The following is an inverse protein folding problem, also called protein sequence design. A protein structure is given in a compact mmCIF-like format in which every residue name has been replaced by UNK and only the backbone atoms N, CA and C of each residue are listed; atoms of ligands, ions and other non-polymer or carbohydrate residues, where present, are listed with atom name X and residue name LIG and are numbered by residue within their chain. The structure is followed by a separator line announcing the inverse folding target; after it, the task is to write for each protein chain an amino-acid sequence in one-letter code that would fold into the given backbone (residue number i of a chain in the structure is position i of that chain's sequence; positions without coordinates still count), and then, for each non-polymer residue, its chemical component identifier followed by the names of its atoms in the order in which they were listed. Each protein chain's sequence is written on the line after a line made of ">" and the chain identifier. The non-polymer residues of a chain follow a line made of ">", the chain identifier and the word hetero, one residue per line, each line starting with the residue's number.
data_IF_701443418898
#
_entry.id   IF_701443418898
#
_cell.length_a   1.000
_cell.length_b   1.000
_cell.length_c   1.000
_cell.angle_alpha   90.00
_cell.angle_beta   90.00
_cell.angle_gamma   90.00
#
_symmetry.space_group_name_H-M   'P 1'
#
loop_
_entity.id
_entity.type
_entity.pdbx_description
1 polymer ?
#
# COMPACT_ATOMS: atom_id res chain seq x y z
N UNK A 1 34.24 1.13 -19.15
CA UNK A 1 32.36 0.50 -19.64
C UNK A 1 31.75 0.03 -18.62
N UNK A 2 32.24 -1.47 -18.61
CA UNK A 2 31.40 -2.32 -17.29
C UNK A 2 30.90 -1.38 -15.91
N UNK A 3 32.10 -0.90 -15.46
CA UNK A 3 31.56 -0.23 -13.80
C UNK A 3 30.96 0.75 -13.87
N UNK A 4 30.71 1.57 -15.55
CA UNK A 4 30.25 2.89 -15.65
C UNK A 4 28.69 2.29 -15.52
N UNK A 5 28.50 1.44 -16.27
CA UNK A 5 26.70 0.80 -16.58
C UNK A 5 26.63 -0.31 -15.59
N UNK A 6 26.85 -0.45 -14.70
CA UNK A 6 26.69 -1.06 -13.27
C UNK A 6 26.55 0.13 -12.60
N UNK A 7 27.37 0.88 -12.46
CA UNK A 7 26.75 2.23 -10.88
C UNK A 7 25.73 3.06 -11.41
N UNK A 8 25.37 2.83 -13.02
CA UNK A 8 24.31 3.84 -13.62
C UNK A 8 23.02 2.84 -13.79
N UNK A 9 22.88 1.19 -13.16
CA UNK A 9 22.06 0.82 -12.83
C UNK A 9 21.48 0.94 -11.29
N UNK A 10 22.77 0.97 -10.61
CA UNK A 10 22.66 0.91 -9.18
C UNK A 10 22.14 2.50 -8.68
N UNK A 11 22.54 3.28 -9.24
CA UNK A 11 21.63 4.75 -8.99
C UNK A 11 20.31 4.70 -9.51
N UNK A 12 19.75 4.51 -10.83
CA UNK A 12 18.37 4.50 -11.45
C UNK A 12 17.61 3.59 -10.10
N UNK A 13 18.10 2.05 -9.62
CA UNK A 13 17.67 1.38 -8.84
C UNK A 13 17.25 2.33 -7.34
N UNK A 14 18.13 3.09 -6.72
CA UNK A 14 17.93 3.69 -6.19
C UNK A 14 16.89 4.77 -6.04
N UNK A 15 17.14 5.39 -7.29
CA UNK A 15 16.18 6.36 -7.01
C UNK A 15 14.45 5.80 -7.42
N UNK A 16 14.17 4.96 -8.67
CA UNK A 16 13.39 4.26 -8.51
C UNK A 16 12.97 3.49 -6.96
N UNK A 17 13.76 3.23 -5.93
CA UNK A 17 13.17 2.26 -4.54
C UNK A 17 13.06 3.90 -3.64
N UNK A 18 13.79 5.09 -4.02
CA UNK A 18 13.56 6.53 -3.01
C UNK A 18 11.74 6.99 -3.61
N UNK A 19 11.81 7.31 -4.86
CA UNK A 19 10.00 7.57 -5.60
C UNK A 19 9.23 6.39 -5.75
N UNK A 20 9.68 5.14 -5.06
CA UNK A 20 8.54 4.44 -4.91
C UNK A 20 8.07 4.74 -3.05
N UNK A 21 9.04 4.43 -2.27
CA UNK A 21 8.61 4.95 -0.69
C UNK A 21 8.04 6.53 -0.26
N UNK A 22 8.37 7.33 -1.20
CA UNK A 22 7.90 8.54 -0.99
C UNK A 22 6.15 8.72 -1.70
N UNK A 23 5.92 7.79 -2.16
CA UNK A 23 4.07 7.36 -2.96
C UNK A 23 3.83 6.61 -1.71
N UNK A 24 4.55 5.94 -1.22
CA UNK A 24 4.07 4.75 0.30
C UNK A 24 3.65 6.01 0.61
N UNK A 25 4.74 6.87 1.52
CA UNK A 25 4.29 7.78 2.57
C UNK A 25 3.38 8.30 2.68
N UNK A 26 2.44 8.94 1.67
CA UNK A 26 1.99 9.80 1.31
C UNK A 26 0.13 9.24 1.43
N UNK A 27 0.07 7.69 1.84
CA UNK A 27 -1.00 6.56 1.82
C UNK A 27 -0.97 6.69 3.12
N UNK A 28 -2.17 6.62 3.89
CA UNK A 28 -2.26 6.00 5.12
C UNK A 28 -1.60 4.85 6.07
N UNK A 29 -1.08 4.35 7.19
CA UNK A 29 0.12 3.48 7.13
C UNK A 29 -0.54 2.12 7.01
N UNK A 30 0.35 1.67 7.33
CA UNK A 30 0.05 -0.22 6.70
C UNK A 30 1.25 -0.55 6.57
N UNK A 31 0.78 -2.15 6.77
CA UNK A 31 2.14 -3.00 6.16
C UNK A 31 2.95 -2.42 5.12
N UNK A 32 4.84 -2.55 5.23
CA UNK A 32 5.53 -1.99 4.28
C UNK A 32 5.89 -2.74 3.02
N UNK A 33 5.18 -2.28 2.29
CA UNK A 33 5.49 -2.87 0.67
C UNK A 33 6.64 -3.40 0.34
N UNK A 34 6.72 -4.66 -0.16
CA UNK A 34 8.21 -4.35 -1.09
C UNK A 34 8.00 -4.06 -2.49
N UNK A 35 9.04 -3.23 -2.99
CA UNK A 35 8.75 -2.38 -4.76
C UNK A 35 8.51 -3.69 -5.00
N UNK A 36 8.23 -3.45 -6.82
CA UNK A 36 7.63 -4.73 -7.76
C UNK A 36 6.39 -5.28 -7.20
N UNK A 37 6.11 -5.97 -6.02
CA UNK A 37 5.39 -6.45 -5.49
C UNK A 37 4.63 -6.56 -4.37
N UNK A 38 4.78 -5.17 -3.93
CA UNK A 38 3.84 -4.94 -2.60
C UNK A 38 3.86 -6.15 -1.46
N UNK A 39 2.59 -5.71 -0.90
CA UNK A 39 2.63 -7.10 0.36
C UNK A 39 2.30 -8.40 -0.25
N UNK A 40 1.85 -8.77 -1.43
CA UNK A 40 1.47 -9.98 -1.78
C UNK A 40 2.32 -11.39 -1.39
N UNK A 41 3.56 -10.58 -1.05
CA UNK A 41 4.70 -12.20 -0.48
C UNK A 41 4.25 -12.54 1.07
N UNK A 42 3.69 -11.42 1.34
CA UNK A 42 3.12 -11.01 3.40
C UNK A 42 1.85 -11.40 3.62
N UNK A 43 1.21 -10.97 2.57
CA UNK A 43 -0.69 -11.65 2.74
C UNK A 43 -1.13 -13.02 2.05
N UNK A 44 -1.98 -13.54 3.30
CA UNK A 44 -1.97 -14.80 2.16
C UNK A 44 -3.37 -14.65 1.94
N UNK A 45 -3.64 -14.77 0.55
CA UNK A 45 -5.11 -14.41 -0.49
C UNK A 45 -5.90 -15.72 0.09
N UNK A 46 -5.21 -17.02 0.81
CA UNK A 46 -6.38 -17.70 1.51
C UNK A 46 -7.32 -16.86 2.58
N UNK A 47 -6.49 -16.60 3.32
CA UNK A 47 -6.75 -15.65 4.91
C UNK A 47 -7.02 -14.19 4.97
N UNK A 48 -7.04 -13.83 3.70
CA UNK A 48 -7.05 -12.30 3.55
C UNK A 48 -7.68 -11.41 4.69
N UNK A 49 -9.32 -12.03 5.18
CA UNK A 49 -9.81 -11.47 6.07
C UNK A 49 -9.32 -11.71 7.49
N UNK A 50 -8.32 -12.40 7.60
CA UNK A 50 -7.91 -12.51 8.99
C UNK A 50 -6.15 -11.77 8.82
N UNK A 51 -5.84 -11.89 8.25
CA UNK A 51 -4.59 -10.55 7.45
C UNK A 51 -5.37 -9.41 7.80
N UNK A 52 -6.37 -9.01 7.18
CA UNK A 52 -6.88 -7.40 6.79
C UNK A 52 -7.64 -6.70 8.65
N UNK A 53 -7.91 -8.33 9.28
CA UNK A 53 -8.48 -8.23 10.51
C UNK A 53 -6.77 -7.76 11.76
N UNK A 54 -5.98 -8.34 11.48
CA UNK A 54 -4.99 -8.04 12.18
C UNK A 54 -4.08 -6.96 12.17
N UNK A 55 -4.01 -6.52 10.87
CA UNK A 55 -3.67 -5.17 10.31
C UNK A 55 -4.47 -3.86 10.91
N UNK A 56 -6.07 -4.69 10.94
CA UNK A 56 -6.97 -3.51 11.35
C UNK A 56 -6.57 -2.95 13.08
N UNK A 57 -6.06 -4.25 13.98
CA UNK A 57 -5.74 -4.10 15.08
C UNK A 57 -4.14 -3.45 15.51
N UNK A 58 -3.42 -3.11 14.51
CA UNK A 58 -2.01 -2.73 14.24
C UNK A 58 -1.64 -1.39 14.05
N UNK A 59 -2.43 -1.23 13.14
CA UNK A 59 -2.62 0.40 12.12
C UNK A 59 -4.02 0.94 12.41
N UNK A 60 -4.57 0.50 13.07
CA UNK A 60 -6.03 0.87 13.04
C UNK A 60 -7.40 1.29 12.16
N UNK A 61 -7.99 1.93 12.39
CA UNK A 61 -9.71 1.58 11.51
C UNK A 61 -9.46 2.03 9.77
N UNK A 62 -8.27 2.76 10.18
CA UNK A 62 -7.94 3.15 8.08
C UNK A 62 -6.41 2.44 8.17
N UNK A 63 -6.03 1.83 7.00
CA UNK A 63 -4.66 1.39 6.86
C UNK A 63 -4.34 0.98 5.34
N UNK A 64 -3.32 1.01 4.78
CA UNK A 64 -3.39 0.97 2.95
C UNK A 64 -2.32 -0.62 3.18
N UNK A 65 -2.84 -1.36 2.11
CA UNK A 65 -2.44 -2.79 1.84
C UNK A 65 -2.22 -3.03 0.38
N UNK A 66 -0.77 -3.09 -0.42
CA UNK A 66 -0.49 -3.25 -1.68
C UNK A 66 -0.71 -4.08 -2.50
N UNK A 67 -1.59 -4.55 -2.85
CA UNK A 67 -2.23 -5.83 -3.85
C UNK A 67 -1.86 -5.91 -5.22
N UNK A 68 -0.86 -5.47 -6.13
CA UNK A 68 -0.22 -5.20 -7.16
C UNK A 68 -0.32 -3.94 -7.04
N UNK A 69 -1.46 -2.76 -6.72
CA UNK A 69 -1.97 -1.07 -6.23
C UNK A 69 -2.31 -1.42 -4.86
N UNK A 70 -2.49 0.18 -4.52
CA UNK A 70 -2.54 0.24 -3.35
C UNK A 70 -3.84 0.56 -3.22
N UNK A 71 -4.41 -0.36 -1.83
CA UNK A 71 -6.06 -0.35 -1.52
C UNK A 71 -5.97 0.11 -0.08
N UNK A 72 -6.62 0.97 -0.06
CA UNK A 72 -7.14 1.72 1.66
C UNK A 72 -8.19 1.29 2.12
N UNK A 73 -8.08 0.63 2.96
CA UNK A 73 -9.05 -0.18 3.80
C UNK A 73 -9.43 -0.14 5.05
N UNK A 74 -11.16 0.25 4.67
CA UNK A 74 -11.49 0.79 6.51
C UNK A 74 -12.66 0.05 6.64
N UNK A 75 -12.31 -0.26 8.17
CA UNK A 75 -12.56 -1.28 8.60
C UNK A 75 -14.23 -0.38 10.02
N UNK A 76 -14.21 0.57 10.12
CA UNK A 76 -14.97 1.26 10.89
C UNK A 76 -16.33 1.89 10.13
N UNK A 77 -17.68 1.25 11.08
CA UNK A 77 -18.62 1.06 10.26
C UNK A 77 -18.82 2.98 10.27
N UNK A 78 -18.60 3.76 11.05
CA UNK A 78 -19.41 5.04 10.81
C UNK A 78 -18.37 5.66 9.85
N UNK A 79 -17.32 5.70 9.74
CA UNK A 79 -15.86 6.13 8.80
C UNK A 79 -16.50 5.01 7.00
N UNK A 80 -17.23 4.32 7.29
CA UNK A 80 -17.40 3.64 6.17
C UNK A 80 -19.07 4.45 5.34
N UNK A 81 -19.88 4.14 6.40
CA UNK A 81 -20.79 5.42 6.22
C UNK A 81 -20.99 6.57 5.57
N UNK A 82 -20.11 7.26 6.14
CA UNK A 82 -19.67 9.02 5.60
C UNK A 82 -18.80 8.67 4.87
N UNK A 83 -18.02 7.78 4.37
CA UNK A 83 -17.16 7.83 2.77
C UNK A 83 -18.19 7.10 1.74
N UNK A 84 -18.62 6.55 1.90
CA UNK A 84 -20.18 6.01 1.13
C UNK A 84 -20.90 7.36 0.75
N UNK A 85 -21.66 8.54 2.32
CA UNK A 85 -22.60 8.70 1.82
C UNK A 85 -21.71 10.53 1.01
N UNK A 86 -20.21 10.57 1.36
CA UNK A 86 -19.83 11.81 0.61
C UNK A 86 -19.41 11.73 -0.39
N UNK A 87 -18.84 10.71 -1.37
CA UNK A 87 -18.30 9.83 -2.06
C UNK A 87 -19.33 9.18 -3.41
N UNK A 88 -20.82 8.93 -3.08
CA UNK A 88 -22.03 8.22 -3.42
C UNK A 88 -22.29 9.53 -4.39
N UNK A 89 -22.24 10.89 -4.10
CA UNK A 89 -22.61 12.02 -4.17
C UNK A 89 -21.79 12.26 -5.54
N UNK A 90 -21.12 11.65 -5.91
CA UNK A 90 -20.13 12.09 -7.07
C UNK A 90 -19.73 10.90 -7.83
N UNK A 91 -20.25 9.98 -8.02
CA UNK A 91 -20.25 8.65 -8.49
C UNK A 91 -21.90 8.45 -9.91
N UNK A 92 -22.26 9.72 -9.99
CA UNK A 92 -23.57 9.94 -10.98
C UNK A 92 -23.48 10.94 -11.59
#
# INVERSE_FOLDING_TARGET
>A
MFLIVVSFFLSALGIYIWLFYENVKRLPKGPAPIPFFGNLLSVNFRKLHEDLSDYSKEYGSVFTVWLPLPYVVITDYDLIKEAFAKKGRHIN
#
